data_IF_195488910617
#
_entry.id   IF_195488910617
#
_cell.length_a   1.000
_cell.length_b   1.000
_cell.length_c   1.000
_cell.angle_alpha   90.00
_cell.angle_beta   90.00
_cell.angle_gamma   90.00
#
_symmetry.space_group_name_H-M   'P 1'
#
loop_
_entity.id
_entity.type
_entity.pdbx_description
1 polymer ?
#
# COMPACT_ATOMS: atom_id res chain seq x y z
N UNK A 1 -23.91 -33.59 -41.29
CA UNK A 1 -24.79 -32.38 -41.06
C UNK A 1 -24.69 -31.96 -39.56
N UNK A 2 -25.81 -33.72 -39.20
CA UNK A 2 -26.40 -33.49 -37.24
C UNK A 2 -25.15 -33.05 -36.54
N UNK A 3 -23.90 -33.67 -36.43
CA UNK A 3 -22.88 -33.61 -35.58
C UNK A 3 -22.02 -31.79 -35.94
N UNK A 4 -22.20 -31.35 -36.46
CA UNK A 4 -21.76 -30.14 -36.19
C UNK A 4 -22.70 -29.16 -35.94
N UNK A 5 -23.58 -29.19 -36.00
CA UNK A 5 -24.77 -28.55 -35.24
C UNK A 5 -25.01 -28.34 -33.96
N UNK A 6 -25.02 -29.54 -33.54
CA UNK A 6 -24.72 -29.92 -32.46
C UNK A 6 -23.85 -29.42 -31.16
N UNK A 7 -22.49 -29.32 -31.52
CA UNK A 7 -21.27 -29.16 -31.35
C UNK A 7 -21.34 -27.47 -31.39
N UNK A 8 -21.79 -27.01 -32.56
CA UNK A 8 -22.48 -25.45 -32.28
C UNK A 8 -22.90 -25.38 -31.09
N UNK A 9 -24.42 -25.81 -30.97
CA UNK A 9 -25.41 -25.15 -30.05
C UNK A 9 -24.49 -25.32 -28.76
N UNK A 10 -23.51 -26.76 -28.53
CA UNK A 10 -23.11 -26.73 -27.24
C UNK A 10 -22.18 -25.66 -26.64
N UNK A 11 -21.53 -25.26 -27.92
CA UNK A 11 -20.37 -23.62 -27.75
C UNK A 11 -21.36 -22.75 -27.58
N UNK A 12 -22.29 -22.68 -28.23
CA UNK A 12 -23.04 -21.55 -27.51
C UNK A 12 -23.40 -21.62 -26.73
N UNK A 13 -24.28 -22.88 -26.19
CA UNK A 13 -24.52 -22.45 -24.71
C UNK A 13 -23.25 -22.85 -23.51
N UNK A 14 -22.04 -23.28 -23.76
CA UNK A 14 -21.06 -22.81 -22.90
C UNK A 14 -20.94 -21.60 -22.70
N UNK A 15 -21.01 -20.56 -24.31
CA UNK A 15 -20.30 -19.30 -24.20
C UNK A 15 -21.52 -18.43 -22.70
N UNK A 16 -22.56 -18.84 -23.64
CA UNK A 16 -23.84 -18.27 -22.62
C UNK A 16 -24.38 -18.24 -21.31
N UNK A 17 -23.42 -19.61 -20.93
CA UNK A 17 -23.44 -20.16 -19.35
C UNK A 17 -22.60 -19.17 -18.32
N UNK A 18 -21.39 -19.05 -19.76
CA UNK A 18 -20.04 -18.60 -19.34
C UNK A 18 -20.41 -16.95 -18.70
N UNK A 19 -21.00 -16.34 -19.65
CA UNK A 19 -21.95 -14.96 -19.51
C UNK A 19 -22.90 -14.67 -18.24
N UNK A 20 -23.75 -15.54 -18.18
CA UNK A 20 -24.61 -15.63 -17.25
C UNK A 20 -23.93 -15.95 -15.72
N UNK A 21 -22.86 -16.59 -15.84
CA UNK A 21 -22.10 -17.04 -14.73
C UNK A 21 -21.58 -15.35 -14.43
N UNK A 22 -21.04 -15.12 -15.10
CA UNK A 22 -19.86 -13.93 -15.29
C UNK A 22 -20.91 -12.63 -14.71
N UNK A 23 -21.63 -12.07 -14.69
CA UNK A 23 -22.95 -11.61 -14.10
C UNK A 23 -22.91 -12.07 -13.14
N UNK A 24 -23.26 -13.29 -12.36
CA UNK A 24 -23.22 -13.60 -10.90
C UNK A 24 -22.00 -13.92 -10.11
N UNK A 25 -20.64 -13.95 -10.95
CA UNK A 25 -19.75 -13.50 -10.13
C UNK A 25 -19.37 -12.92 -9.64
N UNK A 26 -18.72 -12.59 -8.01
CA UNK A 26 -18.82 -11.51 -7.40
C UNK A 26 -17.53 -10.97 -7.54
N UNK A 27 -16.79 -10.00 -7.37
CA UNK A 27 -15.16 -9.29 -7.18
C UNK A 27 -15.71 -8.64 -6.30
N UNK A 28 -14.62 -8.76 -5.27
CA UNK A 28 -14.02 -7.95 -3.93
C UNK A 28 -12.55 -7.70 -4.11
N UNK A 29 -12.45 -6.07 -4.23
CA UNK A 29 -11.08 -6.08 -4.19
C UNK A 29 -11.07 -5.16 -2.32
N UNK A 30 -9.98 -6.06 -1.80
CA UNK A 30 -9.75 -5.72 -0.38
C UNK A 30 -8.51 -5.11 0.02
N UNK A 31 -8.65 -3.85 0.03
CA UNK A 31 -6.95 -3.48 0.67
C UNK A 31 -6.79 -4.00 2.15
N UNK A 32 -5.26 -4.60 1.91
CA UNK A 32 -4.48 -4.06 3.60
C UNK A 32 -4.00 -3.79 3.48
N UNK A 33 -3.92 -2.73 4.65
CA UNK A 33 -2.66 -1.66 5.14
C UNK A 33 -2.33 -1.54 6.56
N UNK A 34 -1.13 -0.15 6.59
CA UNK A 34 -0.79 -0.37 8.27
C UNK A 34 0.37 -0.09 8.20
N UNK A 35 0.85 0.67 9.21
CA UNK A 35 2.56 1.32 9.52
C UNK A 35 3.29 0.04 9.40
N UNK A 36 5.03 0.15 8.86
CA UNK A 36 5.87 -0.85 8.66
C UNK A 36 6.00 -2.01 10.32
N UNK A 37 6.05 -3.13 10.12
CA UNK A 37 5.78 -3.86 11.05
C UNK A 37 4.52 -4.44 11.46
N UNK A 38 3.59 -3.72 11.14
CA UNK A 38 2.43 -4.28 11.62
C UNK A 38 1.32 -5.35 10.99
N UNK A 39 2.70 -6.14 10.42
CA UNK A 39 2.19 -7.51 10.10
C UNK A 39 1.65 -8.00 8.87
N UNK A 40 1.16 -6.96 8.01
CA UNK A 40 0.71 -6.99 6.35
C UNK A 40 1.36 -8.95 5.81
N UNK A 41 2.34 -8.57 5.43
CA UNK A 41 2.78 -9.56 5.07
C UNK A 41 2.15 -10.90 5.37
N UNK A 42 2.72 -10.56 6.70
CA UNK A 42 2.20 -12.56 7.46
C UNK A 42 0.25 -12.66 7.74
N UNK A 43 -0.03 -11.30 7.77
CA UNK A 43 -1.65 -11.33 7.62
C UNK A 43 -2.06 -11.68 6.05
N UNK A 44 -1.13 -11.60 5.10
CA UNK A 44 -2.26 -11.63 3.92
C UNK A 44 -1.57 -13.43 3.66
N UNK A 45 -0.17 -13.47 4.24
CA UNK A 45 -0.12 -15.08 3.54
C UNK A 45 -0.57 -15.92 4.63
N UNK A 46 -0.95 -16.03 5.28
CA UNK A 46 -1.47 -16.58 6.64
C UNK A 46 -3.45 -16.35 5.83
N UNK A 47 -3.80 -15.40 5.66
CA UNK A 47 -5.05 -15.43 5.11
C UNK A 47 -5.31 -16.17 3.77
N UNK A 48 -4.19 -16.11 2.44
CA UNK A 48 -4.57 -16.66 1.89
C UNK A 48 -4.52 -17.88 1.95
N UNK A 49 -3.21 -18.47 3.19
CA UNK A 49 -3.02 -19.87 3.55
C UNK A 49 -4.58 -21.08 4.01
N UNK A 50 -5.05 -20.17 4.87
CA UNK A 50 -6.71 -20.37 5.67
C UNK A 50 -7.63 -20.59 4.30
N UNK A 51 -7.67 -19.51 3.73
CA UNK A 51 -8.90 -19.49 2.17
C UNK A 51 -8.47 -20.59 1.28
N UNK A 52 -7.48 -21.03 0.64
CA UNK A 52 -7.36 -22.32 -0.14
C UNK A 52 -7.13 -23.54 0.87
N UNK A 53 -6.76 -23.50 1.55
CA UNK A 53 -7.17 -24.79 2.66
C UNK A 53 -8.55 -24.70 3.17
N UNK A 54 -9.28 -23.70 3.12
CA UNK A 54 -10.65 -23.71 3.91
C UNK A 54 -11.74 -24.59 3.97
N UNK A 55 -12.02 -25.74 2.64
CA UNK A 55 -12.74 -26.37 1.99
C UNK A 55 -12.05 -27.84 2.48
N UNK A 56 -10.69 -27.96 2.76
CA UNK A 56 -9.88 -29.41 3.01
C UNK A 56 -10.12 -29.85 4.58
N UNK A 57 -9.61 -28.92 5.34
CA UNK A 57 -8.87 -29.07 6.59
C UNK A 57 -9.38 -27.61 7.79
N UNK A 58 -9.82 -26.37 7.47
CA UNK A 58 -9.87 -25.55 7.27
C UNK A 58 -10.73 -25.72 9.01
N UNK A 59 -10.33 -25.21 9.96
CA UNK A 59 -10.94 -24.83 10.94
C UNK A 59 -11.23 -23.05 10.99
N UNK A 60 -12.48 -22.64 10.26
CA UNK A 60 -13.05 -21.46 10.45
C UNK A 60 -14.47 -21.60 10.72
N UNK A 61 -14.50 -21.64 12.19
CA UNK A 61 -15.91 -21.91 12.51
C UNK A 61 -17.20 -20.28 12.63
N UNK A 62 -16.03 -19.03 12.73
CA UNK A 62 -16.42 -17.66 12.61
C UNK A 62 -17.04 -17.72 11.04
N UNK A 63 -16.79 -17.81 10.19
CA UNK A 63 -16.67 -18.24 8.33
C UNK A 63 -17.95 -18.88 8.63
N UNK A 64 -19.18 -18.03 8.59
CA UNK A 64 -20.31 -18.73 7.83
C UNK A 64 -20.54 -19.42 6.82
N UNK A 65 -19.68 -19.56 5.90
CA UNK A 65 -20.04 -20.27 4.37
C UNK A 65 -19.09 -21.60 4.63
N UNK A 66 -18.37 -22.06 5.41
CA UNK A 66 -17.50 -22.72 6.19
C UNK A 66 -18.46 -23.18 7.19
N UNK A 67 -18.75 -22.75 8.44
CA UNK A 67 -19.31 -23.29 8.95
C UNK A 67 -20.79 -24.12 8.90
N UNK A 68 -21.60 -24.05 7.49
CA UNK A 68 -22.41 -24.65 6.86
C UNK A 68 -22.19 -25.00 5.94
N UNK A 69 -21.22 -25.60 5.71
CA UNK A 69 -20.50 -26.47 4.76
C UNK A 69 -20.77 -26.32 2.94
N UNK A 70 -21.11 -24.78 3.27
CA UNK A 70 -21.22 -24.34 1.72
C UNK A 70 -19.90 -24.09 0.75
N UNK A 71 -19.07 -24.01 1.55
CA UNK A 71 -17.55 -23.32 0.73
C UNK A 71 -17.33 -24.88 -0.25
N UNK A 72 -16.86 -24.66 -1.40
CA UNK A 72 -16.12 -25.87 -2.49
C UNK A 72 -14.54 -26.00 -2.71
N UNK A 73 -14.32 -24.72 -2.30
CA UNK A 73 -12.27 -23.99 -2.25
C UNK A 73 -12.14 -23.03 -3.10
N UNK A 74 -11.01 -22.71 -2.13
CA UNK A 74 -10.33 -21.16 -2.60
C UNK A 74 -8.96 -22.24 -3.98
N UNK A 75 -8.67 -20.61 -4.48
CA UNK A 75 -7.63 -21.19 -5.18
C UNK A 75 -7.16 -20.06 -5.89
N UNK A 76 -5.35 -19.32 -5.49
CA UNK A 76 -4.95 -18.29 -6.21
C UNK A 76 -5.22 -18.32 -8.09
N UNK A 77 -5.43 -17.38 -8.49
CA UNK A 77 -5.82 -17.66 -9.99
C UNK A 77 -4.61 -16.03 -10.04
N UNK A 78 -4.50 -15.95 -11.98
CA UNK A 78 -3.94 -14.58 -12.38
C UNK A 78 -4.45 -13.19 -11.67
N UNK A 79 -3.55 -12.24 -11.33
CA UNK A 79 -4.27 -10.87 -11.16
C UNK A 79 -4.88 -10.45 -12.33
N UNK A 80 -5.83 -9.01 -12.53
CA UNK A 80 -6.12 -8.99 -13.43
C UNK A 80 -5.13 -7.61 -13.80
N UNK A 81 -5.03 -6.71 -12.40
CA UNK A 81 -3.83 -5.41 -12.79
C UNK A 81 -2.35 -6.44 -13.80
N UNK A 82 -2.14 -6.36 -14.33
CA UNK A 82 -0.93 -6.61 -14.45
C UNK A 82 0.37 -5.65 -14.56
N UNK A 83 0.41 -4.78 -14.42
CA UNK A 83 0.70 -2.97 -13.67
C UNK A 83 1.64 -3.09 -12.26
N UNK A 84 0.43 -4.22 -11.66
CA UNK A 84 0.63 -4.08 -9.91
C UNK A 84 1.85 -5.64 -10.05
N UNK A 85 3.11 -5.30 -9.01
CA UNK A 85 3.29 -6.78 -8.65
C UNK A 85 2.70 -7.77 -8.31
N UNK A 86 2.92 -8.66 -8.28
CA UNK A 86 2.29 -10.11 -7.97
C UNK A 86 2.30 -10.30 -6.11
N UNK A 87 1.76 -10.39 -5.00
CA UNK A 87 2.21 -11.06 -3.70
C UNK A 87 2.98 -11.97 -3.78
N UNK A 88 3.94 -11.95 -2.79
CA UNK A 88 5.04 -12.80 -2.90
C UNK A 88 4.70 -14.00 -1.68
N UNK A 89 3.52 -14.54 -2.05
CA UNK A 89 2.87 -15.78 -1.41
C UNK A 89 4.04 -16.97 -0.72
N UNK A 90 4.76 -17.25 -1.94
CA UNK A 90 5.53 -18.89 -2.20
C UNK A 90 6.63 -18.12 -1.35
N UNK A 91 7.02 -17.06 -1.48
CA UNK A 91 8.55 -16.90 -0.42
C UNK A 91 7.79 -16.58 0.70
N UNK A 92 6.78 -16.02 1.20
CA UNK A 92 6.25 -16.16 2.45
C UNK A 92 6.01 -17.05 3.09
N UNK A 93 5.65 -18.33 2.57
CA UNK A 93 5.32 -19.82 3.22
C UNK A 93 6.98 -20.16 3.21
N UNK A 94 8.14 -20.13 2.47
CA UNK A 94 9.22 -20.96 2.26
C UNK A 94 9.87 -20.32 3.68
N UNK A 95 9.81 -18.49 3.84
CA UNK A 95 10.50 -17.95 4.85
C UNK A 95 9.85 -18.46 6.22
N UNK A 96 8.14 -18.66 6.68
CA UNK A 96 7.90 -19.77 7.32
C UNK A 96 8.07 -20.74 7.85
N UNK A 97 8.39 -21.62 6.54
CA UNK A 97 8.75 -23.42 6.41
C UNK A 97 10.19 -23.59 6.67
N UNK A 98 10.77 -22.06 6.52
CA UNK A 98 12.97 -22.39 6.40
C UNK A 98 13.30 -23.18 7.67
N UNK A 99 14.57 -23.05 7.65
CA UNK A 99 15.11 -23.71 8.88
C UNK A 99 16.57 -23.10 9.01
N UNK A 100 16.37 -21.86 9.76
CA UNK A 100 15.70 -21.65 11.07
C UNK A 100 14.27 -21.08 10.47
N UNK A 101 13.32 -21.08 10.76
CA UNK A 101 12.06 -20.27 10.48
C UNK A 101 11.81 -18.82 10.30
N UNK A 102 11.92 -17.93 9.70
CA UNK A 102 11.46 -16.59 9.86
C UNK A 102 10.14 -16.29 9.62
N UNK A 103 9.92 -14.98 10.14
CA UNK A 103 8.91 -13.74 9.11
C UNK A 103 9.02 -13.45 7.71
N UNK A 104 7.88 -13.70 6.92
CA UNK A 104 8.19 -13.15 5.45
C UNK A 104 8.98 -11.41 5.49
N UNK A 105 8.99 -11.49 4.35
CA UNK A 105 10.17 -9.57 4.41
C UNK A 105 8.57 -8.77 4.06
N UNK A 106 8.83 -7.84 4.76
CA UNK A 106 8.05 -6.61 4.18
C UNK A 106 8.06 -6.27 3.09
N UNK A 107 6.65 -5.83 2.74
CA UNK A 107 6.51 -5.44 1.21
C UNK A 107 7.14 -3.72 1.07
N UNK A 108 7.50 -3.40 -0.04
CA UNK A 108 8.29 -2.39 -0.13
C UNK A 108 7.39 -1.25 -0.92
N UNK A 109 6.30 -2.05 -1.76
CA UNK A 109 5.22 -0.92 -2.59
C UNK A 109 3.90 -1.89 -2.65
N UNK A 110 3.15 -1.32 -3.57
CA UNK A 110 2.08 -2.14 -3.98
C UNK A 110 1.88 -3.68 -4.45
N UNK A 111 1.39 -4.78 -3.39
CA UNK A 111 1.39 -5.91 -4.70
C UNK A 111 0.11 -6.49 -4.52
N UNK A 112 -0.23 -7.45 -5.22
CA UNK A 112 -1.52 -7.95 -5.76
C UNK A 112 -1.64 -9.24 -5.45
N UNK A 113 -2.33 -9.99 -4.86
CA UNK A 113 -2.82 -11.73 -5.05
C UNK A 113 -4.91 -11.43 -5.50
N UNK A 114 -4.65 -12.57 -6.46
CA UNK A 114 -6.28 -12.69 -6.70
C UNK A 114 -6.46 -14.22 -6.15
N UNK A 115 -7.61 -14.56 -5.62
CA UNK A 115 -8.38 -15.90 -5.14
C UNK A 115 -9.77 -15.99 -5.73
N UNK A 116 -9.75 -16.80 -6.51
CA UNK A 116 -10.89 -17.35 -6.52
C UNK A 116 -12.05 -18.48 -5.78
N UNK A 117 -13.13 -18.34 -5.44
CA UNK A 117 -13.21 -19.01 -4.21
C UNK A 117 -15.23 -19.08 -4.51
N UNK A 118 -14.68 -20.86 -4.19
CA UNK A 118 -16.32 -21.76 -5.20
C UNK A 118 -17.41 -22.02 -3.99
N UNK A 119 -18.20 -21.62 -3.69
CA UNK A 119 -19.47 -21.88 -2.63
C UNK A 119 -20.59 -21.66 -3.17
N UNK A 120 -21.27 -23.05 -2.32
CA UNK A 120 -22.76 -22.92 -2.45
C UNK A 120 -24.06 -21.75 -2.37
N UNK A 121 -24.75 -21.49 -2.81
CA UNK A 121 -25.27 -20.06 -2.75
C UNK A 121 -26.83 -20.46 -1.72
N UNK A 122 -27.27 -19.22 -0.66
CA UNK A 122 -28.29 -19.54 -0.18
C UNK A 122 -29.59 -19.47 -0.43
N UNK A 123 -29.48 -19.41 -1.71
CA UNK A 123 -30.89 -19.11 -2.32
C UNK A 123 -31.26 -20.16 -3.36
N UNK A 124 -32.23 -21.05 -2.53
CA UNK A 124 -33.20 -22.32 -2.79
C UNK A 124 -34.33 -22.17 -3.45
N UNK A 125 -34.44 -20.34 -3.56
CA UNK A 125 -36.05 -19.83 -4.48
C UNK A 125 -35.47 -19.23 -5.69
N UNK A 126 -34.25 -19.93 -6.07
CA UNK A 126 -33.93 -19.23 -7.58
C UNK A 126 -33.55 -20.63 -8.28
N UNK A 127 -34.13 -21.85 -8.31
CA UNK A 127 -33.43 -23.10 -9.14
C UNK A 127 -33.13 -22.89 -10.56
N UNK A 128 -33.20 -21.65 -10.86
CA UNK A 128 -32.78 -21.85 -12.37
C UNK A 128 -31.20 -20.77 -12.62
N UNK A 129 -30.85 -19.94 -11.45
CA UNK A 129 -29.57 -19.24 -11.06
C UNK A 129 -28.69 -20.05 -10.64
N UNK A 130 -28.37 -21.59 -10.73
CA UNK A 130 -27.27 -22.49 -10.17
C UNK A 130 -26.64 -22.35 -9.08
N UNK A 131 -26.83 -23.54 -8.43
CA UNK A 131 -26.58 -23.83 -6.68
C UNK A 131 -25.40 -23.26 -6.41
N UNK A 132 -23.97 -23.38 -7.09
CA UNK A 132 -22.65 -23.01 -7.03
C UNK A 132 -22.23 -21.38 -7.47
N UNK A 133 -21.90 -20.31 -7.00
CA UNK A 133 -21.26 -19.49 -7.47
C UNK A 133 -19.89 -19.16 -7.23
N UNK A 134 -19.30 -17.97 -7.70
CA UNK A 134 -17.57 -18.02 -7.58
C UNK A 134 -17.38 -16.20 -7.01
N UNK A 135 -16.88 -16.14 -5.86
CA UNK A 135 -16.16 -14.94 -5.66
C UNK A 135 -14.96 -14.60 -6.10
N UNK A 136 -14.50 -13.71 -6.68
CA UNK A 136 -12.99 -13.47 -6.97
C UNK A 136 -12.84 -12.60 -6.11
N UNK A 137 -11.43 -12.45 -5.17
CA UNK A 137 -10.96 -11.50 -3.89
C UNK A 137 -9.58 -10.87 -4.49
N UNK A 138 -9.52 -9.75 -4.72
CA UNK A 138 -8.30 -8.97 -5.28
C UNK A 138 -8.03 -8.79 -3.51
N UNK A 139 -7.05 -9.35 -3.59
CA UNK A 139 -6.04 -8.33 -1.79
C UNK A 139 -4.76 -7.71 -2.33
N UNK A 140 -4.89 -6.55 -2.00
CA UNK A 140 -3.95 -5.73 -2.23
C UNK A 140 -3.46 -4.83 -0.87
N UNK A 141 -2.14 -5.30 -0.78
CA UNK A 141 -1.04 -4.87 0.41
C UNK A 141 -0.76 -3.14 -0.37
N UNK A 142 -0.74 -2.71 0.53
CA UNK A 142 0.25 -1.32 0.44
C UNK A 142 0.83 -1.03 1.76
N UNK A 143 1.76 0.39 1.58
CA UNK A 143 2.45 0.67 3.16
C UNK A 143 1.41 1.87 3.16
N UNK A 144 1.02 1.78 4.60
CA UNK A 144 0.13 2.38 5.24
C UNK A 144 1.23 4.01 5.59
N UNK A 145 2.34 3.84 5.55
CA UNK A 145 3.11 5.13 5.53
C UNK A 145 2.42 6.44 4.29
N UNK A 146 2.30 5.50 2.96
CA UNK A 146 1.61 6.35 2.17
C UNK A 146 0.36 7.27 2.54
N UNK A 147 -0.49 6.59 3.81
CA UNK A 147 -1.77 7.47 3.71
C UNK A 147 -1.41 8.85 4.36
N UNK A 148 0.05 8.66 5.03
CA UNK A 148 0.17 9.99 6.33
C UNK A 148 0.66 10.82 5.24
N UNK A 149 0.73 11.03 3.62
CA UNK A 149 1.09 12.09 3.24
C UNK A 149 -0.57 12.66 2.16
N UNK A 150 -1.72 11.83 2.91
CA UNK A 150 -2.68 12.56 2.32
C UNK A 150 -3.12 13.91 2.66
N UNK A 151 -2.58 14.92 3.65
CA UNK A 151 -2.70 15.62 4.60
C UNK A 151 -2.12 17.16 3.69
N UNK A 152 -1.26 16.07 2.77
CA UNK A 152 0.10 17.16 1.64
C UNK A 152 -0.92 17.66 0.81
N UNK A 153 -2.07 17.21 0.33
CA UNK A 153 -3.09 17.63 -0.55
C UNK A 153 -3.67 18.91 -0.66
N UNK A 154 -3.68 19.24 0.44
CA UNK A 154 -4.53 20.57 1.52
C UNK A 154 -3.61 21.50 1.80
N UNK A 155 -2.07 20.86 1.78
CA UNK A 155 -1.28 22.16 2.21
C UNK A 155 -0.33 22.41 1.09
N UNK A 156 0.05 24.42 1.31
CA UNK A 156 1.03 24.49 0.17
C UNK A 156 2.54 23.99 1.36
N UNK A 157 3.60 24.37 0.46
CA UNK A 157 4.95 24.31 0.96
C UNK A 157 5.02 24.62 1.95
N UNK A 158 5.01 26.17 1.99
CA UNK A 158 4.96 27.21 3.27
C UNK A 158 4.38 26.63 4.72
N UNK A 159 3.46 25.90 4.07
CA UNK A 159 2.33 25.51 5.37
C UNK A 159 2.67 24.32 5.85
N UNK A 160 3.39 23.22 5.18
CA UNK A 160 3.99 22.25 5.84
C UNK A 160 5.33 22.06 5.94
N UNK A 161 6.35 23.22 5.59
CA UNK A 161 7.80 23.56 6.37
C UNK A 161 7.30 24.28 7.71
N UNK A 162 6.64 25.03 7.73
CA UNK A 162 6.02 25.31 8.85
C UNK A 162 5.63 24.70 10.11
N UNK A 163 5.15 23.82 10.02
CA UNK A 163 4.57 22.38 10.38
C UNK A 163 5.92 21.50 11.08
N UNK A 164 6.76 21.17 10.31
CA UNK A 164 8.31 20.56 10.60
C UNK A 164 9.25 21.88 11.54
N UNK A 165 9.23 22.74 10.75
CA UNK A 165 9.66 23.93 11.60
C UNK A 165 9.40 24.12 13.16
N UNK A 166 8.25 23.95 13.24
CA UNK A 166 7.47 23.70 15.13
C UNK A 166 7.77 22.85 15.56
N UNK A 167 7.77 21.49 14.33
CA UNK A 167 8.17 20.09 15.00
C UNK A 167 9.90 20.14 15.82
N UNK A 168 10.42 20.85 15.38
CA UNK A 168 11.87 20.97 15.50
C UNK A 168 12.33 21.63 16.91
N UNK A 169 11.16 21.98 17.27
CA UNK A 169 11.26 22.60 18.65
C UNK A 169 11.35 21.96 20.17
N UNK A 170 10.71 20.56 19.45
CA UNK A 170 11.19 19.39 20.15
C UNK A 170 12.57 18.97 20.47
N UNK A 171 13.08 19.20 21.73
CA UNK A 171 14.45 18.81 21.80
C UNK A 171 15.07 17.48 21.16
N UNK A 172 14.33 15.96 21.47
CA UNK A 172 14.50 15.21 20.83
C UNK A 172 14.56 14.72 19.27
N UNK A 173 13.87 15.77 18.66
CA UNK A 173 13.68 15.75 16.78
C UNK A 173 14.99 16.96 16.80
N UNK A 174 15.00 17.97 17.61
CA UNK A 174 16.37 18.92 17.03
C UNK A 174 17.45 18.11 16.86
N UNK A 175 17.72 17.10 18.02
CA UNK A 175 19.16 16.35 18.64
C UNK A 175 19.17 15.50 16.77
N UNK A 176 18.31 14.66 16.50
CA UNK A 176 18.13 13.96 15.47
C UNK A 176 18.30 14.70 13.80
N UNK A 177 17.17 15.69 13.57
CA UNK A 177 17.71 16.24 12.57
C UNK A 177 19.13 17.04 12.72
N UNK A 178 19.92 17.20 13.31
CA UNK A 178 21.61 18.32 13.40
C UNK A 178 22.04 18.20 12.28
N UNK A 179 22.04 16.64 11.12
CA UNK A 179 22.57 16.30 10.33
C UNK A 179 22.20 16.78 9.07
N UNK A 180 20.98 17.06 8.76
CA UNK A 180 20.42 18.01 7.67
C UNK A 180 20.12 19.15 7.99
N UNK A 181 19.71 19.63 8.82
CA UNK A 181 20.19 20.95 9.72
C UNK A 181 21.48 21.98 9.42
N UNK A 182 22.55 21.11 9.07
CA UNK A 182 23.64 21.65 8.49
C UNK A 182 24.33 21.04 7.13
N UNK A 183 25.05 22.12 6.56
CA UNK A 183 24.84 23.53 6.71
C UNK A 183 23.98 24.11 6.42
N UNK A 184 23.30 25.36 6.65
CA UNK A 184 22.02 26.23 6.38
C UNK A 184 22.15 26.76 5.16
N UNK A 185 21.07 26.89 4.66
CA UNK A 185 20.61 27.09 3.30
C UNK A 185 19.65 28.50 2.88
N UNK A 186 20.76 28.85 1.77
CA UNK A 186 20.16 30.28 1.24
C UNK A 186 19.07 30.24 0.89
N UNK A 187 17.94 30.86 0.53
CA UNK A 187 16.71 30.90 -0.40
C UNK A 187 17.09 31.11 -1.50
N UNK A 188 17.68 32.34 -1.84
CA UNK A 188 17.69 32.91 -3.18
C UNK A 188 19.01 31.49 -3.94
N UNK A 189 19.67 30.95 -3.23
CA UNK A 189 21.27 30.63 -3.73
C UNK A 189 20.52 29.36 -5.13
N UNK A 190 21.63 28.95 -6.26
CA UNK A 190 21.57 28.16 -7.18
C UNK A 190 21.02 27.07 -6.91
N UNK A 191 19.78 26.66 -7.54
CA UNK A 191 19.89 25.07 -7.28
C UNK A 191 21.12 24.13 -7.56
N UNK A 192 21.81 23.18 -6.92
CA UNK A 192 22.58 22.54 -7.64
C UNK A 192 22.22 21.07 -7.18
N UNK A 193 21.95 19.82 -8.22
CA UNK A 193 21.54 18.72 -8.12
C UNK A 193 22.28 17.76 -6.86
N UNK A 194 23.47 17.57 -6.83
CA UNK A 194 24.51 16.91 -5.89
C UNK A 194 24.04 17.50 -4.27
N UNK A 195 24.37 18.38 -3.77
CA UNK A 195 24.25 19.21 -2.78
C UNK A 195 22.96 18.76 -2.55
N UNK A 196 21.98 19.13 -3.52
CA UNK A 196 20.18 18.50 -2.89
C UNK A 196 19.99 17.48 -2.39
N UNK A 197 20.54 16.82 -3.38
CA UNK A 197 20.18 14.73 -3.57
C UNK A 197 21.26 14.24 -1.71
N UNK A 198 22.41 15.48 -1.43
CA UNK A 198 22.94 14.59 -0.65
C UNK A 198 21.74 15.22 0.86
N UNK A 199 21.34 16.46 0.94
CA UNK A 199 20.18 16.84 1.68
C UNK A 199 19.37 16.33 1.84
N UNK A 200 18.24 15.76 1.00
CA UNK A 200 17.58 14.70 0.92
C UNK A 200 17.70 13.52 1.63
N UNK A 201 18.92 12.66 1.30
CA UNK A 201 18.98 11.37 1.86
C UNK A 201 19.59 11.82 3.27
N UNK A 202 19.95 12.46 4.09
CA UNK A 202 19.89 13.32 5.47
C UNK A 202 18.69 13.05 5.74
N UNK A 203 17.88 13.92 5.03
CA UNK A 203 16.58 14.44 5.30
C UNK A 203 15.68 13.09 6.01
N UNK A 204 15.92 12.02 4.63
CA UNK A 204 15.18 10.65 4.57
C UNK A 204 15.94 9.67 5.87
N UNK A 205 17.37 10.24 6.22
CA UNK A 205 17.30 9.40 7.57
C UNK A 205 17.26 9.97 9.12
N UNK A 206 16.75 11.22 8.68
CA UNK A 206 16.21 11.62 9.77
C UNK A 206 14.66 11.37 9.82
N UNK A 207 14.13 11.02 9.25
CA UNK A 207 13.07 10.22 9.14
C UNK A 207 13.15 8.66 9.71
N UNK A 208 13.85 8.21 9.03
CA UNK A 208 14.54 6.87 9.51
C UNK A 208 14.49 6.77 10.85
N UNK A 209 15.42 7.58 11.59
CA UNK A 209 15.45 7.87 12.75
C UNK A 209 14.75 8.01 13.62
N UNK A 210 13.65 8.90 13.73
CA UNK A 210 12.79 9.42 14.33
C UNK A 210 11.60 8.10 14.05
N UNK A 211 11.78 7.06 13.49
CA UNK A 211 10.52 6.19 13.39
C UNK A 211 11.07 5.14 14.40
N UNK A 212 12.46 4.82 14.51
CA UNK A 212 13.45 3.65 14.80
C UNK A 212 13.51 3.88 16.37
N UNK A 213 13.87 5.23 16.52
CA UNK A 213 14.48 5.75 17.93
C UNK A 213 13.27 6.63 19.02
N UNK A 214 12.63 7.12 17.94
CA UNK A 214 11.24 7.84 19.18
C UNK A 214 9.93 7.27 19.26
N UNK A 215 9.72 6.17 18.31
CA UNK A 215 8.57 4.95 17.91
C UNK A 215 7.40 6.30 17.01
N UNK A 216 7.91 7.47 16.26
CA UNK A 216 6.93 8.07 15.68
C UNK A 216 6.29 7.72 14.51
N UNK A 217 5.53 7.92 14.80
CA UNK A 217 4.45 7.06 13.48
C UNK A 217 3.98 8.12 12.21
N UNK A 218 3.73 9.73 12.69
CA UNK A 218 3.89 10.34 11.64
C UNK A 218 5.25 10.84 11.08
N UNK A 219 5.31 10.78 10.05
CA UNK A 219 6.53 10.76 9.51
C UNK A 219 6.26 11.14 7.85
N UNK A 220 6.90 12.50 7.49
CA UNK A 220 6.26 13.06 6.37
C UNK A 220 7.47 13.48 5.57
N UNK A 221 7.78 13.56 4.52
CA UNK A 221 6.92 12.63 3.40
C UNK A 221 7.19 11.40 3.18
N UNK A 222 6.07 10.11 3.26
CA UNK A 222 5.73 8.96 3.59
C UNK A 222 7.08 8.19 2.59
N UNK A 223 6.52 8.59 1.10
CA UNK A 223 7.50 8.13 0.14
C UNK A 223 9.15 8.50 0.15
N UNK A 224 9.40 9.09 1.31
CA UNK A 224 11.18 9.21 1.79
C UNK A 224 11.76 8.13 2.11
N UNK A 225 10.44 7.53 3.40
CA UNK A 225 10.50 6.03 3.79
C UNK A 225 10.62 4.96 3.44
N UNK A 226 9.72 4.90 2.34
CA UNK A 226 9.66 4.26 1.37
C UNK A 226 9.04 4.25 -0.11
N UNK A 227 10.08 4.59 -0.46
CA UNK A 227 9.71 5.24 -2.39
C UNK A 227 9.22 4.47 -3.19
N UNK A 228 9.17 2.73 -2.52
CA UNK A 228 8.92 1.97 -3.97
C UNK A 228 9.50 1.58 -5.00
N UNK A 229 8.67 2.25 -6.66
CA UNK A 229 9.84 2.33 -7.55
C UNK A 229 10.37 3.36 -7.75
N UNK A 230 10.66 4.72 -6.93
CA UNK A 230 10.51 5.77 -7.00
C UNK A 230 12.09 6.58 -6.53
N UNK A 231 12.28 5.40 -5.98
CA UNK A 231 13.94 5.19 -5.91
C UNK A 231 15.31 6.68 -6.53
N UNK A 232 15.09 7.30 -5.99
CA UNK A 232 16.32 8.82 -7.01
C UNK A 232 15.45 9.27 -7.83
N UNK A 233 14.02 9.49 -7.88
CA UNK A 233 13.40 10.17 -8.51
C UNK A 233 13.84 11.84 -7.99
N UNK A 234 13.62 12.72 -9.38
CA UNK A 234 13.94 14.32 -8.81
C UNK A 234 13.06 14.82 -7.65
N UNK A 235 11.37 13.97 -8.01
CA UNK A 235 10.26 14.25 -6.85
C UNK A 235 10.09 14.02 -5.48
N UNK A 236 11.72 13.14 -5.25
CA UNK A 236 12.19 12.92 -3.89
C UNK A 236 13.25 14.00 -3.27
N UNK A 237 13.35 14.71 -4.35
CA UNK A 237 14.59 15.65 -3.72
C UNK A 237 14.73 17.01 -3.21
N UNK A 238 13.71 17.38 -2.30
CA UNK A 238 13.20 18.39 -1.44
C UNK A 238 13.40 18.04 -0.25
N UNK A 239 13.46 19.41 0.88
CA UNK A 239 13.40 18.87 2.40
C UNK A 239 12.09 20.35 2.10
N UNK A 240 12.16 20.15 3.88
CA UNK A 240 11.16 21.67 4.18
C UNK A 240 11.84 22.72 4.03
N UNK A 241 11.23 23.81 4.41
CA UNK A 241 12.13 25.12 4.49
C UNK A 241 12.15 25.18 5.94
N UNK A 242 13.04 24.88 6.38
CA UNK A 242 13.10 25.38 8.20
C UNK A 242 14.29 26.44 8.60
N UNK A 243 14.97 26.75 7.33
CA UNK A 243 15.66 27.89 7.72
C UNK A 243 15.19 29.41 7.30
N UNK A 244 15.94 30.36 7.34
CA UNK A 244 15.17 31.97 7.12
C UNK A 244 14.44 31.79 5.87
N UNK A 245 13.48 32.84 6.42
CA UNK A 245 12.45 32.82 5.37
C UNK A 245 12.57 33.57 4.36
N UNK A 246 12.02 33.37 2.92
CA UNK A 246 12.68 33.95 1.45
C UNK A 246 12.06 35.07 1.66
N UNK A 247 13.68 36.56 1.67
CA UNK A 247 12.72 37.40 1.33
C UNK A 247 12.82 38.38 0.32
N UNK A 248 11.74 38.81 -0.42
CA UNK A 248 11.30 39.54 -1.84
C UNK A 248 10.98 38.75 -2.67
N UNK A 249 10.82 38.98 -4.15
CA UNK A 249 10.77 38.27 -4.97
C UNK A 249 12.34 37.12 -5.08
N UNK A 250 12.11 35.93 -5.81
CA UNK A 250 12.97 35.02 -6.01
C UNK A 250 13.31 34.57 -7.15
N UNK A 251 14.18 34.57 -7.89
CA UNK A 251 14.46 33.48 -9.55
C UNK A 251 13.72 32.24 -9.19
N UNK A 252 13.21 32.02 -10.22
CA UNK A 252 12.51 30.36 -10.80
C UNK A 252 13.26 29.10 -10.32
N UNK A 253 14.74 29.43 -10.82
CA UNK A 253 15.52 28.55 -10.64
C UNK A 253 16.51 28.66 -9.25
N UNK A 254 16.06 29.96 -8.52
CA UNK A 254 16.41 29.35 -6.70
C UNK A 254 15.91 27.89 -6.21
N UNK A 255 16.65 27.56 -4.88
CA UNK A 255 16.41 26.26 -4.61
C UNK A 255 15.31 26.67 -4.12
N UNK A 256 14.72 27.74 -3.37
CA UNK A 256 13.63 27.32 -2.64
C UNK A 256 12.25 27.24 -3.45
N UNK A 257 12.39 27.82 -4.83
CA UNK A 257 11.31 27.77 -5.56
C UNK A 257 11.44 26.09 -5.91
N UNK A 258 12.76 25.81 -6.48
CA UNK A 258 13.05 24.23 -6.85
C UNK A 258 12.25 23.29 -5.91
N UNK A 259 12.52 23.46 -5.03
CA UNK A 259 11.89 22.82 -3.37
C UNK A 259 10.26 22.87 -3.92
N UNK A 260 9.59 24.16 -3.28
CA UNK A 260 8.50 24.42 -4.13
C UNK A 260 7.99 23.34 -5.31
N UNK A 261 8.24 23.74 -6.23
CA UNK A 261 8.04 22.87 -7.43
C UNK A 261 8.18 21.48 -7.15
N UNK A 262 9.03 20.77 -6.41
CA UNK A 262 9.57 19.75 -6.13
C UNK A 262 8.40 18.72 -5.18
N UNK A 263 7.60 19.98 -4.57
CA UNK A 263 6.97 19.69 -3.55
C UNK A 263 5.36 18.90 -4.18
N UNK A 264 4.97 19.85 -5.31
CA UNK A 264 4.10 20.23 -5.50
C UNK A 264 3.85 18.91 -6.86
N UNK A 265 5.17 18.68 -7.61
CA UNK A 265 5.28 17.22 -8.70
C UNK A 265 5.07 16.33 -7.30
N UNK A 266 5.39 16.31 -5.84
CA UNK A 266 5.10 14.92 -5.42
C UNK A 266 3.72 14.80 -5.24
N UNK A 267 3.13 15.77 -4.36
CA UNK A 267 1.75 15.80 -4.32
C UNK A 267 1.16 15.31 -5.40
N UNK A 268 1.29 15.81 -6.66
CA UNK A 268 0.58 15.36 -7.74
C UNK A 268 0.38 14.02 -8.43
N UNK A 269 1.83 13.62 -8.16
CA UNK A 269 2.16 12.53 -9.00
C UNK A 269 2.12 11.28 -7.71
N UNK A 270 2.54 11.52 -6.73
CA UNK A 270 3.21 10.19 -5.59
C UNK A 270 1.36 10.34 -4.74
N UNK A 271 0.99 11.04 -4.27
CA UNK A 271 -0.16 11.64 -3.17
C UNK A 271 -1.66 11.13 -3.73
N UNK A 272 -1.80 12.14 -5.05
CA UNK A 272 -2.91 12.14 -5.66
C UNK A 272 -2.95 10.76 -6.53
N UNK A 273 -2.06 10.67 -7.30
CA UNK A 273 -1.71 9.67 -8.27
C UNK A 273 -2.58 8.54 -8.02
N UNK A 274 -1.03 8.07 -6.26
CA UNK A 274 -1.94 6.79 -5.78
C UNK A 274 -3.10 6.54 -5.10
N UNK A 275 -4.24 7.57 -4.98
CA UNK A 275 -5.00 7.91 -4.35
C UNK A 275 -6.36 7.33 -5.86
N UNK A 276 -5.99 8.04 -6.71
CA UNK A 276 -6.62 7.80 -7.57
C UNK A 276 -6.64 6.43 -8.83
N UNK A 277 -5.55 6.24 -9.33
CA UNK A 277 -5.18 4.92 -9.58
C UNK A 277 -5.49 3.70 -8.85
N UNK A 278 -4.98 3.60 -6.90
CA UNK A 278 -5.71 2.49 -6.51
C UNK A 278 -6.49 2.59 -5.41
N UNK A 279 -6.89 3.58 -4.44
CA UNK A 279 -7.38 3.97 -3.30
C UNK A 279 -8.97 4.23 -3.93
N UNK A 280 -9.62 4.46 -4.78
CA UNK A 280 -10.74 4.54 -5.45
C UNK A 280 -11.36 3.54 -5.99
N UNK A 281 -10.70 2.69 -6.51
CA UNK A 281 -11.26 0.99 -6.64
C UNK A 281 -10.84 -0.07 -5.45
N UNK A 282 -10.90 0.68 -4.05
CA UNK A 282 -11.30 -0.69 -3.11
C UNK A 282 -12.02 -1.02 -3.02
N UNK A 283 -12.97 -2.15 -2.29
CA UNK A 283 -14.37 -2.09 -1.93
C UNK A 283 -14.68 -2.12 -0.45
N UNK A 284 -13.50 -2.77 -0.04
CA UNK A 284 -13.14 -2.88 1.60
C UNK A 284 -11.38 -2.44 1.69
N UNK A 285 -11.45 -1.89 3.15
CA UNK A 285 -10.03 -1.95 3.93
C UNK A 285 -10.07 -2.62 5.21
N UNK A 286 -8.74 -3.49 5.46
CA UNK A 286 -8.42 -3.71 6.80
C UNK A 286 -6.86 -2.83 6.78
N UNK A 287 -7.13 -2.17 7.73
CA UNK A 287 -6.09 -1.37 8.80
C UNK A 287 -5.58 -2.41 9.97
N UNK A 288 -4.30 -2.77 9.54
CA UNK A 288 -3.37 -3.74 10.53
C UNK A 288 -2.90 -2.77 11.66
N UNK A 289 -2.67 -2.59 12.99
CA UNK A 289 -2.34 -2.02 14.20
C UNK A 289 -1.91 -2.81 15.07
N UNK A 290 0.16 -2.45 15.34
CA UNK A 290 0.12 -3.11 16.36
C UNK A 290 0.25 -2.04 17.43
N UNK A 291 -0.51 -2.76 18.54
CA UNK A 291 -0.82 -2.40 19.72
C UNK A 291 0.54 -2.22 20.55
N UNK A 292 0.79 -3.72 20.89
CA UNK A 292 2.25 -4.38 22.03
C UNK A 292 3.23 -3.29 21.50
N UNK A 293 3.80 -2.94 20.67
CA UNK A 293 5.24 -2.38 20.27
C UNK A 293 5.05 -1.06 20.69
N UNK A 294 3.68 -0.11 20.40
CA UNK A 294 4.20 1.28 20.67
C UNK A 294 4.14 0.88 22.99
N UNK A 295 3.08 -0.03 23.23
CA UNK A 295 3.00 -0.18 24.38
C UNK A 295 4.18 -0.31 25.29
N UNK A 296 5.37 -0.94 24.52
CA UNK A 296 6.42 -1.60 25.48
C UNK A 296 7.47 -0.30 25.04
N UNK A 297 7.26 0.68 24.37
CA UNK A 297 7.86 1.42 23.80
C UNK A 297 7.86 2.97 25.32
N UNK A 298 6.98 2.62 25.76
CA UNK A 298 6.38 3.91 27.05
C UNK A 298 5.71 5.02 26.15
N UNK A 299 5.02 5.80 27.46
CA UNK A 299 4.50 7.04 26.79
C UNK A 299 5.46 8.21 26.58
N UNK A 300 5.27 8.60 25.69
CA UNK A 300 6.18 9.50 25.00
C UNK A 300 6.31 11.20 25.94
#
# INVERSE_FOLDING_TARGET
>A
MRNKLEQKIARLQRKANDVVNRVRDRHIRLAVTGLSRSGKTAFITALVNQLEHAAIDGRLPLWDAQRQGRLLGARRVPQQHAHIPTFAYERGLDSLFGDPPAWPDPTRGVAEVRLEIRYRTRHTLRKHLGEIATLYVDLVDYPGEWLLDLPLLEMSYEQWSEQVREQLRRPELQALAASWLTPTWQAAQPFAERPVAQLAERYTAYLHACKQELGLHLIQPGRFVLPGEYVGAPMLQFVPWVWDPPVGELAEESLYATFKQRFEQYKQHLVQGFYEQHFAGFDRQIVLVDCLQPLNAGAA
#
